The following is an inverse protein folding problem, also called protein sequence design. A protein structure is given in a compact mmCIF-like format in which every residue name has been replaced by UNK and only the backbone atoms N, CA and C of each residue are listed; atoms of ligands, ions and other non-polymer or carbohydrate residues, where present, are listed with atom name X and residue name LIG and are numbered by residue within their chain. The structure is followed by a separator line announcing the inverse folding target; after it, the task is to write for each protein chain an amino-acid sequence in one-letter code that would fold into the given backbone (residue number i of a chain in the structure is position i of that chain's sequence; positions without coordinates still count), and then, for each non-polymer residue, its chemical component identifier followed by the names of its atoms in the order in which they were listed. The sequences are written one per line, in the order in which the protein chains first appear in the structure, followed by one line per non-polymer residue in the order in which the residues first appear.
data_IF_970574894100
#
_entry.id   IF_970574894100
#
_cell.length_a   1.000
_cell.length_b   1.000
_cell.length_c   1.000
_cell.angle_alpha   90.00
_cell.angle_beta   90.00
_cell.angle_gamma   90.00
#
_symmetry.space_group_name_H-M   'P 1'
#
loop_
_entity.id
_entity.type
_entity.pdbx_description
1 polymer ?
#
# COMPACT_ATOMS: atom_id res chain seq x y z
N UNK A 1 -9.12 1.53 12.92
CA UNK A 1 -9.25 2.90 12.75
C UNK A 1 -10.45 2.71 12.15
N UNK A 2 -11.35 3.88 12.28
CA UNK A 2 -13.04 4.00 10.98
C UNK A 2 -12.04 4.55 9.78
N UNK A 3 -12.84 4.41 8.60
CA UNK A 3 -12.35 4.74 7.37
C UNK A 3 -12.00 6.50 7.25
N UNK A 4 -11.00 6.77 6.58
CA UNK A 4 -11.21 8.14 6.71
C UNK A 4 -12.11 8.62 5.63
N UNK A 5 -12.54 10.04 6.33
CA UNK A 5 -14.03 10.45 5.45
C UNK A 5 -13.49 12.29 4.93
N UNK A 6 -12.39 12.61 5.53
CA UNK A 6 -11.92 13.92 5.37
C UNK A 6 -10.39 13.86 5.11
N UNK A 7 -10.03 14.99 4.15
CA UNK A 7 -8.25 14.64 3.73
C UNK A 7 -7.79 14.98 4.93
N UNK A 8 -8.23 15.78 6.24
CA UNK A 8 -6.84 15.91 6.98
C UNK A 8 -7.06 14.41 7.85
N UNK A 9 -7.99 13.40 7.82
CA UNK A 9 -8.18 12.15 8.79
C UNK A 9 -7.12 11.00 7.73
N UNK A 10 -7.27 10.86 6.21
CA UNK A 10 -6.35 10.71 5.19
C UNK A 10 -4.80 10.70 5.79
N UNK A 11 -5.09 12.06 5.34
CA UNK A 11 -3.32 12.50 5.90
C UNK A 11 -2.59 11.70 6.99
N UNK A 12 -3.55 12.27 7.99
CA UNK A 12 -3.51 11.66 9.60
C UNK A 12 -3.40 9.92 9.48
N UNK A 13 -3.86 9.33 8.76
CA UNK A 13 -4.13 7.52 9.02
C UNK A 13 -2.85 7.00 7.88
N UNK A 14 -2.84 8.12 6.86
CA UNK A 14 -1.63 7.33 5.68
C UNK A 14 -0.58 7.49 6.44
N UNK A 15 0.10 8.97 7.17
CA UNK A 15 0.94 8.94 7.85
C UNK A 15 1.55 7.79 9.21
N UNK A 16 0.47 7.69 9.99
CA UNK A 16 0.36 6.96 11.23
C UNK A 16 0.80 5.37 10.97
N UNK A 17 -0.39 5.13 9.67
CA UNK A 17 0.26 3.86 9.53
C UNK A 17 1.77 3.70 8.97
N UNK A 18 1.76 4.28 7.62
CA UNK A 18 3.34 3.96 7.23
C UNK A 18 4.71 4.24 8.46
N UNK A 19 4.21 5.06 9.91
CA UNK A 19 5.24 4.79 10.99
C UNK A 19 5.34 3.60 11.45
N UNK A 20 3.73 3.09 11.78
CA UNK A 20 3.77 2.07 12.32
C UNK A 20 3.96 0.64 11.73
N UNK A 21 4.71 0.57 10.71
CA UNK A 21 4.78 -0.17 9.66
C UNK A 21 6.62 -0.02 9.85
N UNK A 22 7.05 0.95 9.83
CA UNK A 22 8.57 1.13 10.08
C UNK A 22 8.78 0.63 11.61
N UNK A 23 8.21 1.38 12.47
CA UNK A 23 8.74 1.24 13.93
C UNK A 23 8.23 -0.80 13.98
N UNK A 24 7.64 -1.08 13.21
CA UNK A 24 6.95 -3.09 13.45
C UNK A 24 8.70 -3.81 13.08
N UNK A 25 8.59 -3.34 11.90
CA UNK A 25 10.21 -3.44 11.37
C UNK A 25 11.32 -3.08 11.97
N UNK A 26 11.29 -1.85 12.41
CA UNK A 26 12.74 -1.78 13.49
C UNK A 26 12.76 -2.36 14.64
N UNK A 27 11.80 -3.70 15.36
CA UNK A 27 11.29 -3.96 16.58
C UNK A 27 12.09 -5.26 16.21
N UNK A 28 12.69 -5.28 14.75
CA UNK A 28 12.89 -6.89 14.41
C UNK A 28 14.61 -6.51 14.08
N UNK A 29 15.15 -7.96 14.83
CA UNK A 29 16.74 -7.86 14.47
C UNK A 29 16.86 -7.80 12.82
N UNK A 30 17.96 -7.58 12.32
CA UNK A 30 18.30 -7.66 11.23
C UNK A 30 18.45 -8.84 10.33
N UNK A 31 18.51 -10.05 10.96
CA UNK A 31 18.38 -11.54 10.50
C UNK A 31 16.37 -11.77 10.48
N UNK A 32 16.02 -11.56 11.52
CA UNK A 32 14.71 -11.26 11.50
C UNK A 32 13.89 -11.04 10.29
N UNK A 33 14.15 -9.17 10.26
CA UNK A 33 13.70 -8.14 8.82
C UNK A 33 14.07 -9.14 7.32
N UNK A 34 15.05 -10.25 6.99
CA UNK A 34 15.33 -10.65 5.89
C UNK A 34 14.64 -12.19 6.15
N UNK A 35 14.60 -12.45 7.57
CA UNK A 35 14.07 -14.61 7.20
C UNK A 35 12.71 -14.11 6.80
N UNK A 36 12.28 -15.64 6.45
CA UNK A 36 11.34 -15.84 5.62
C UNK A 36 9.97 -16.18 6.69
N UNK A 37 8.99 -15.51 7.14
CA UNK A 37 7.71 -15.84 7.87
C UNK A 37 7.44 -17.67 8.46
N UNK A 38 7.61 -17.87 9.25
CA UNK A 38 7.40 -18.91 9.59
C UNK A 38 5.28 -19.55 9.69
N UNK A 39 5.23 -19.38 8.65
CA UNK A 39 3.67 -18.93 8.48
C UNK A 39 3.29 -19.27 7.10
N UNK A 40 2.34 -19.63 6.54
CA UNK A 40 1.87 -19.97 4.99
C UNK A 40 1.56 -18.34 5.27
N UNK A 41 1.18 -17.60 3.77
CA UNK A 41 0.69 -16.38 3.32
C UNK A 41 1.65 -16.34 1.84
N UNK A 42 1.20 -15.67 0.99
CA UNK A 42 1.73 -15.17 -0.74
C UNK A 42 2.59 -14.13 -0.35
N UNK A 43 3.03 -13.33 0.72
CA UNK A 43 4.21 -12.57 0.71
C UNK A 43 4.68 -13.42 2.05
N UNK A 44 6.34 -13.50 1.85
CA UNK A 44 7.07 -14.79 2.25
C UNK A 44 7.82 -13.69 3.32
N UNK A 45 8.12 -12.99 3.31
CA UNK A 45 9.20 -11.94 4.25
C UNK A 45 8.47 -10.62 4.10
N UNK A 46 9.13 -9.85 5.05
CA UNK A 46 8.87 -8.48 4.57
C UNK A 46 9.39 -7.31 3.64
N UNK A 47 10.57 -7.60 2.71
CA UNK A 47 10.21 -7.20 1.70
C UNK A 47 9.29 -7.66 0.54
N UNK A 48 8.52 -8.78 0.85
CA UNK A 48 7.51 -8.90 -0.19
C UNK A 48 6.19 -8.06 0.31
N UNK A 49 6.30 -7.96 1.70
CA UNK A 49 4.61 -7.16 2.55
C UNK A 49 5.26 -5.76 1.79
N UNK A 50 6.45 -5.12 1.57
CA UNK A 50 6.53 -3.46 1.21
C UNK A 50 6.47 -3.54 -0.16
N UNK A 51 6.78 -4.49 -0.73
CA UNK A 51 7.03 -4.37 -2.30
C UNK A 51 5.37 -4.77 -2.58
N UNK A 52 4.36 -5.19 -2.02
CA UNK A 52 3.06 -4.95 -2.55
C UNK A 52 2.46 -3.87 -2.19
N UNK A 53 2.98 -3.05 -1.06
CA UNK A 53 2.42 -2.00 -0.92
C UNK A 53 3.44 -0.66 -1.74
N UNK A 54 4.06 -1.41 -2.50
CA UNK A 54 4.73 0.13 -3.51
C UNK A 54 4.33 -0.24 -4.75
N UNK A 55 4.17 -1.55 -5.31
CA UNK A 55 2.98 -1.54 -6.44
C UNK A 55 1.83 -1.24 -6.38
N UNK A 56 0.77 -1.60 -5.28
CA UNK A 56 -0.04 -0.91 -5.37
C UNK A 56 -0.56 1.10 -5.59
N UNK A 57 0.97 1.38 -4.62
CA UNK A 57 1.05 3.04 -4.90
C UNK A 57 1.32 3.45 -5.84
N UNK A 58 2.09 2.80 -7.05
CA UNK A 58 2.48 3.07 -7.89
C UNK A 58 1.23 2.86 -9.39
N UNK A 59 -0.01 1.92 -8.77
CA UNK A 59 -0.76 1.63 -10.00
C UNK A 59 -1.25 2.91 -9.25
N UNK A 60 -1.78 3.12 -7.78
CA UNK A 60 -2.75 4.46 -7.90
C UNK A 60 -2.64 5.58 -8.73
N UNK A 61 -0.79 6.21 -7.94
CA UNK A 61 -0.25 7.36 -8.97
C UNK A 61 -0.78 7.04 -10.73
N UNK A 62 -0.59 5.83 -11.46
CA UNK A 62 -0.63 5.42 -12.72
C UNK A 62 -2.10 6.00 -13.53
N UNK A 63 -2.93 5.51 -12.47
CA UNK A 63 -4.53 5.75 -12.52
C UNK A 63 -5.22 7.31 -12.24
N UNK A 64 -3.95 7.91 -11.46
CA UNK A 64 -4.52 9.33 -11.10
C UNK A 64 -4.00 10.08 -12.28
N UNK A 65 -2.64 10.05 -12.76
CA UNK A 65 -1.95 10.19 -13.78
C UNK A 65 -2.87 10.61 -15.34
N UNK A 66 -3.49 9.45 -15.49
CA UNK A 66 -3.96 8.74 -17.21
C UNK A 66 -5.65 9.05 -16.54
N UNK A 67 -5.80 9.07 -15.42
CA UNK A 67 -7.54 9.83 -15.28
C UNK A 67 -7.99 11.17 -15.41
N UNK A 68 -6.67 11.94 -14.77
CA UNK A 68 -6.44 13.52 -14.64
C UNK A 68 -6.55 14.03 -16.10
N UNK A 69 -5.81 13.10 -16.83
CA UNK A 69 -5.36 13.62 -18.04
C UNK A 69 -6.35 12.99 -19.04
N UNK A 70 -7.89 12.94 -18.33
CA UNK A 70 -9.26 12.59 -19.22
C UNK A 70 -9.38 11.10 -19.97
N UNK A 71 -7.76 10.24 -19.42
CA UNK A 71 -8.16 9.19 -20.41
C UNK A 71 -8.89 7.94 -19.51
N UNK A 72 -9.19 6.83 -19.83
CA UNK A 72 -9.31 5.99 -18.64
C UNK A 72 -8.32 4.88 -18.51
N UNK A 73 -7.88 4.94 -17.06
CA UNK A 73 -6.88 4.31 -16.43
C UNK A 73 -7.30 2.77 -17.02
N UNK A 74 -6.28 1.89 -16.61
CA UNK A 74 -5.98 0.46 -17.09
C UNK A 74 -6.09 -0.01 -15.26
N UNK A 75 -7.65 -0.30 -14.84
CA UNK A 75 -7.69 -0.89 -13.58
C UNK A 75 -7.92 -2.15 -13.12
N UNK A 76 -7.32 -3.21 -12.35
CA UNK A 76 -6.23 -2.42 -11.23
C UNK A 76 -4.61 -2.11 -11.92
N UNK A 77 -4.24 -2.95 -13.29
CA UNK A 77 -3.41 -3.35 -14.12
C UNK A 77 -3.38 -3.83 -15.79
N UNK A 78 -2.89 -3.28 -16.80
CA UNK A 78 -3.27 -3.94 -18.13
C UNK A 78 -2.87 -5.46 -18.09
N UNK A 79 -4.02 -5.99 -18.53
CA UNK A 79 -3.92 -7.11 -18.48
C UNK A 79 -4.65 -7.99 -17.38
N UNK A 80 -5.55 -6.86 -16.32
CA UNK A 80 -5.79 -7.74 -15.17
C UNK A 80 -7.32 -7.01 -15.10
N UNK A 81 -8.08 -7.86 -14.25
CA UNK A 81 -9.08 -7.53 -14.19
C UNK A 81 -9.52 -7.08 -11.99
N UNK A 82 -10.43 -6.47 -11.80
CA UNK A 82 -10.57 -6.78 -10.07
C UNK A 82 -10.86 -8.06 -9.05
N UNK A 83 -11.36 -8.97 -10.81
CA UNK A 83 -11.57 -10.35 -10.47
C UNK A 83 -10.60 -11.43 -10.64
N UNK A 84 -9.25 -11.24 -11.29
CA UNK A 84 -8.02 -11.41 -11.40
C UNK A 84 -7.04 -10.90 -10.19
N UNK A 85 -7.37 -10.29 -9.50
CA UNK A 85 -6.50 -9.34 -8.12
C UNK A 85 -5.49 -10.12 -7.56
N UNK A 86 -6.05 -11.70 -7.34
CA UNK A 86 -5.22 -12.76 -6.72
C UNK A 86 -3.77 -13.17 -8.05
N UNK A 87 -4.03 -12.92 -9.34
CA UNK A 87 -2.80 -13.21 -10.26
C UNK A 87 -2.18 -12.37 -10.17
N UNK A 88 -2.72 -11.05 -10.57
CA UNK A 88 -1.66 -9.29 -10.38
C UNK A 88 -1.19 -9.66 -8.96
N UNK A 89 -1.76 -9.96 -8.10
CA UNK A 89 -0.68 -10.44 -6.89
C UNK A 89 0.11 -11.08 -6.55
N UNK A 90 0.16 -12.36 -7.30
CA UNK A 90 1.35 -13.06 -7.44
C UNK A 90 2.18 -12.68 -8.68
N UNK A 91 1.94 -12.27 -9.94
CA UNK A 91 2.93 -11.39 -10.67
C UNK A 91 3.83 -10.70 -9.82
N UNK A 92 3.07 -9.30 -9.14
CA UNK A 92 4.23 -8.57 -7.99
C UNK A 92 4.73 -9.20 -7.18
N UNK A 93 4.41 -10.23 -6.60
CA UNK A 93 5.25 -11.05 -5.98
C UNK A 93 6.40 -11.90 -6.97
N UNK A 94 6.33 -12.17 -7.52
CA UNK A 94 7.34 -13.29 -8.85
C UNK A 94 8.05 -11.76 -8.60
N UNK A 95 7.93 -10.50 -9.22
CA UNK A 95 8.82 -9.56 -10.33
C UNK A 95 9.34 -8.56 -8.59
N UNK A 96 9.27 -8.60 -7.25
CA UNK A 96 10.01 -7.92 -6.82
C UNK A 96 10.73 -8.91 -5.73
N UNK A 97 10.81 -10.57 -5.96
CA UNK A 97 12.14 -11.27 -5.78
C UNK A 97 13.04 -11.34 -6.16
N UNK A 98 13.73 -9.77 -7.41
CA UNK A 98 14.79 -9.53 -7.50
C UNK A 98 15.44 -8.45 -7.11
N UNK A 99 14.45 -7.69 -6.01
CA UNK A 99 15.14 -6.29 -5.20
C UNK A 99 15.23 -6.74 -3.86
N UNK A 100 16.37 -6.02 -3.72
CA UNK A 100 16.62 -6.20 -1.65
C UNK A 100 15.58 -5.40 -1.07
N UNK A 101 15.72 -5.70 0.21
CA UNK A 101 14.67 -5.11 1.05
C UNK A 101 15.04 -3.57 0.94
N UNK A 102 16.02 -3.14 1.35
CA UNK A 102 16.91 -1.67 1.28
C UNK A 102 15.96 -1.04 0.79
N UNK A 103 16.42 -1.63 -0.79
CA UNK A 103 15.58 -0.95 -2.36
C UNK A 103 13.96 -0.84 -2.29
N UNK A 104 13.51 -1.64 -1.66
CA UNK A 104 11.84 -1.70 -1.43
C UNK A 104 11.65 -0.45 -0.52
N UNK A 105 12.69 -0.32 0.67
CA UNK A 105 12.22 0.75 1.76
C UNK A 105 11.82 2.17 1.29
N UNK A 106 13.33 1.86 0.47
CA UNK A 106 13.45 3.43 -0.26
C UNK A 106 12.50 3.77 -1.50
N UNK A 107 12.26 2.66 -2.02
CA UNK A 107 11.09 2.73 -3.40
C UNK A 107 9.94 3.31 -2.39
N UNK A 108 9.22 2.52 -1.42
CA UNK A 108 7.94 2.56 -0.84
C UNK A 108 8.00 4.02 0.03
N UNK A 109 9.22 4.80 0.29
CA UNK A 109 9.21 5.65 0.82
C UNK A 109 8.91 7.04 -0.33
N UNK A 110 9.43 6.43 -0.98
CA UNK A 110 9.13 7.80 -2.44
C UNK A 110 7.63 7.90 -2.71
N UNK A 111 7.28 6.47 -2.69
CA UNK A 111 5.61 6.62 -3.28
C UNK A 111 4.78 6.86 -2.05
N UNK A 112 5.41 6.98 -1.14
CA UNK A 112 4.56 7.36 0.07
C UNK A 112 4.39 8.49 -0.22
N UNK A 113 5.37 9.60 -0.20
CA UNK A 113 5.57 11.07 0.01
C UNK A 113 4.77 11.34 -1.29
N UNK A 114 4.97 11.04 -2.41
CA UNK A 114 3.92 11.28 -3.64
C UNK A 114 2.39 11.20 -3.06
N UNK A 115 2.36 9.86 -2.78
CA UNK A 115 0.39 9.72 -2.17
C UNK A 115 -0.01 11.06 -1.60
N UNK A 116 1.23 11.69 -0.18
CA UNK A 116 0.80 12.48 1.10
C UNK A 116 0.64 13.73 -0.26
N UNK A 117 1.46 14.10 -1.28
CA UNK A 117 1.46 15.55 -1.43
C UNK A 117 0.27 15.65 -2.91
N UNK A 118 0.34 14.08 -3.65
CA UNK A 118 -1.44 13.99 -3.93
C UNK A 118 -2.43 14.46 -3.20
N UNK A 119 -2.56 13.78 -2.05
CA UNK A 119 -3.62 14.03 -1.05
C UNK A 119 -3.66 15.59 -0.40
N UNK A 120 -3.05 16.21 -0.61
CA UNK A 120 -2.48 18.06 0.09
C UNK A 120 -2.62 18.64 -1.23
N UNK A 121 -2.65 18.46 -2.27
CA UNK A 121 -2.94 19.24 -3.63
C UNK A 121 -4.07 19.26 -3.51
N UNK A 122 -5.22 18.45 -3.12
CA UNK A 122 -6.38 18.40 -3.32
C UNK A 122 -7.23 19.31 -2.12
N UNK A 123 -8.45 19.75 -2.53
CA UNK A 123 -9.62 20.08 -1.44
C UNK A 123 -10.29 18.82 -0.60
N UNK A 124 -10.94 19.08 0.03
CA UNK A 124 -11.98 17.56 1.02
C UNK A 124 -12.84 17.61 -0.51
N UNK A 125 -13.50 18.17 -0.64
CA UNK A 125 -14.34 18.12 -1.98
C UNK A 125 -14.24 17.70 -3.35
N UNK A 126 -12.91 17.73 -3.89
CA UNK A 126 -12.19 17.09 -4.94
C UNK A 126 -11.95 15.72 -4.05
N UNK A 127 -11.39 15.19 -3.13
CA UNK A 127 -11.37 13.72 -2.28
C UNK A 127 -12.09 13.13 -2.28
N UNK A 128 -13.47 13.39 -1.69
CA UNK A 128 -14.65 13.13 -0.90
C UNK A 128 -15.90 13.24 -1.84
N UNK A 129 -16.21 13.95 -3.11
CA UNK A 129 -17.30 14.22 -3.50
C UNK A 129 -17.41 12.64 -4.55
N UNK A 130 -18.13 11.85 -5.11
CA UNK A 130 -17.96 10.74 -5.68
C UNK A 130 -19.02 11.35 -7.06
N UNK A 131 -18.75 10.69 -8.03
CA UNK A 131 -19.00 10.72 -9.47
C UNK A 131 -17.73 12.27 -10.19
N UNK A 132 -17.10 12.53 -8.88
CA UNK A 132 -16.54 13.90 -9.13
C UNK A 132 -15.79 14.02 -10.77
N UNK A 133 -14.73 12.59 -10.55
CA UNK A 133 -13.96 12.54 -11.75
C UNK A 133 -14.56 11.06 -12.45
N UNK A 134 -14.73 11.31 -13.69
CA UNK A 134 -15.21 9.91 -14.60
C UNK A 134 -14.50 8.70 -14.39
N UNK A 135 -12.90 8.56 -13.97
CA UNK A 135 -12.56 7.59 -13.97
C UNK A 135 -12.57 6.61 -12.77
N UNK A 136 -13.07 7.64 -11.86
CA UNK A 136 -13.59 7.00 -10.41
C UNK A 136 -14.96 6.29 -10.11
N UNK A 137 -15.86 5.90 -11.03
CA UNK A 137 -16.66 5.51 -11.65
C UNK A 137 -18.04 6.17 -10.48
N UNK A 138 -18.61 5.03 -9.34
CA UNK A 138 -19.27 5.12 -8.37
C UNK A 138 -18.97 5.60 -7.25
N UNK A 139 -17.43 6.00 -6.84
CA UNK A 139 -16.48 5.91 -6.44
C UNK A 139 -16.02 7.20 -5.52
N UNK A 140 -15.32 7.88 -5.01
CA UNK A 140 -14.56 9.07 -4.75
C UNK A 140 -12.80 8.93 -5.55
N UNK A 141 -12.12 10.41 -5.77
CA UNK A 141 -10.92 9.59 -5.50
C UNK A 141 -9.72 9.19 -4.09
N UNK A 142 -10.58 9.99 -2.90
CA UNK A 142 -10.05 9.55 -1.85
C UNK A 142 -10.46 8.24 -1.42
N UNK A 143 -11.23 7.65 -1.95
CA UNK A 143 -11.70 5.94 -1.40
C UNK A 143 -10.49 5.09 -2.28
N UNK A 144 -9.91 5.77 -3.33
CA UNK A 144 -8.93 4.84 -3.47
C UNK A 144 -7.46 5.12 -3.25
N UNK A 145 -7.08 6.89 -2.40
CA UNK A 145 -6.29 6.84 -1.88
C UNK A 145 -6.37 5.99 -0.18
N UNK A 146 -7.56 6.15 -0.06
CA UNK A 146 -7.98 5.26 1.39
C UNK A 146 -7.48 3.81 1.30
N UNK A 147 -7.72 2.92 0.20
CA UNK A 147 -7.32 1.87 -0.05
C UNK A 147 -5.64 1.95 -0.17
N UNK A 148 -4.94 2.54 -1.59
CA UNK A 148 -4.11 2.66 -1.44
C UNK A 148 -2.81 2.90 -0.32
N UNK A 149 -3.49 3.69 0.42
CA UNK A 149 -2.51 4.00 2.06
C UNK A 149 -3.28 3.24 3.02
N UNK A 150 -3.86 3.71 4.05
CA UNK A 150 -4.21 3.74 5.47
C UNK A 150 -4.96 2.53 5.64
N UNK A 151 -5.46 1.69 4.26
CA UNK A 151 -6.15 0.55 4.41
C UNK A 151 -5.21 -0.58 3.85
N UNK A 152 -4.50 -0.14 3.82
CA UNK A 152 -2.93 -1.15 2.96
C UNK A 152 -1.96 -1.50 4.02
N UNK A 153 -2.19 0.01 4.46
CA UNK A 153 -1.02 -0.15 5.90
C UNK A 153 -1.39 -0.59 6.95
N UNK A 154 -2.61 -0.91 7.09
CA UNK A 154 -3.46 -1.43 8.54
C UNK A 154 -2.93 -3.54 8.33
N UNK A 155 -3.65 -3.64 6.58
CA UNK A 155 -3.29 -4.97 6.41
C UNK A 155 -1.57 -5.35 6.76
N UNK A 156 -0.86 -4.69 6.28
CA UNK A 156 0.56 -5.12 6.04
C UNK A 156 1.19 -5.06 7.51
N UNK A 157 0.52 -3.90 8.49
CA UNK A 157 0.71 -3.82 10.01
C UNK A 157 0.40 -4.75 10.57
N UNK A 158 -1.17 -5.57 10.87
CA UNK A 158 -1.18 -6.76 11.01
C UNK A 158 -0.54 -8.24 10.77
N UNK A 159 -0.30 -8.17 9.38
CA UNK A 159 0.71 -9.36 8.54
C UNK A 159 1.84 -9.27 9.66
N UNK A 160 3.13 -7.97 9.94
CA UNK A 160 3.83 -8.01 10.57
C UNK A 160 3.97 -7.95 12.12
N UNK A 161 3.08 -7.85 12.79
CA UNK A 161 2.70 -7.68 14.25
C UNK A 161 2.60 -9.43 14.48
N UNK A 162 1.86 -9.99 13.14
CA UNK A 162 1.95 -11.71 13.40
C UNK A 162 2.84 -12.18 13.36
N UNK A 163 4.11 -11.73 12.67
CA UNK A 163 5.74 -12.40 12.45
C UNK A 163 6.18 -11.92 13.73
N UNK A 164 6.39 -10.82 13.96
CA UNK A 164 6.81 -9.96 15.60
C UNK A 164 6.42 -11.23 16.66
N UNK A 165 5.31 -11.09 16.85
CA UNK A 165 5.01 -12.48 17.81
C UNK A 165 5.49 -13.74 17.80
N UNK A 166 5.46 -14.38 16.21
CA UNK A 166 5.97 -15.26 16.18
C UNK A 166 7.45 -15.71 16.80
N UNK A 167 8.34 -14.60 16.01
CA UNK A 167 9.70 -14.42 16.57
C UNK A 167 10.11 -14.42 18.09
N UNK A 168 8.97 -13.79 18.81
CA UNK A 168 8.81 -13.69 20.51
C UNK A 168 8.87 -14.92 21.24
N UNK A 169 8.12 -15.65 20.51
CA UNK A 169 7.35 -17.30 21.10
C UNK A 169 8.48 -18.32 20.58
N UNK A 170 9.79 -18.42 19.60
CA UNK A 170 11.00 -18.58 19.39
C UNK A 170 12.06 -18.57 20.24
N UNK A 171 12.02 -17.57 21.15
CA UNK A 171 13.36 -17.53 21.68
C UNK A 171 12.84 -18.15 23.35
N UNK A 172 12.05 -18.55 23.83
CA UNK A 172 11.59 -19.05 24.90
C UNK A 172 11.61 -20.51 25.09
#
# INVERSE_FOLDING_TARGET
MPRPQTKAELLAAAIDGYARINATIESLTTAQQTATFPFDHRDKNVRDVLAHLHEWQRMMLRWYDSGMDGSKPDMPAVGYTWNTTPDLNAAIWAECQKTSLDSIQKQLAITHQQLLALIDQHTNAELFTKHRYAWTGTTSLGSYLVSATSSHYDWACKLLRRYVRTCAQNIG
#
